data_IF_959369373920
#
_entry.id   IF_959369373920
#
_cell.length_a   1.000
_cell.length_b   1.000
_cell.length_c   1.000
_cell.angle_alpha   90.00
_cell.angle_beta   90.00
_cell.angle_gamma   90.00
#
_symmetry.space_group_name_H-M   'P 1'
#
loop_
_entity.id
_entity.type
_entity.pdbx_description
1 polymer ?
#
# COMPACT_ATOMS: atom_id res chain seq x y z
N UNK A 1 19.49 -53.99 -16.31
CA UNK A 1 18.33 -53.15 -16.74
C UNK A 1 18.46 -52.09 -16.81
N UNK A 2 18.10 -51.45 -18.14
CA UNK A 2 17.95 -49.90 -18.30
C UNK A 2 16.79 -49.20 -18.10
N UNK A 3 17.01 -47.79 -17.20
CA UNK A 3 16.12 -47.08 -17.26
C UNK A 3 14.64 -46.95 -18.26
N UNK A 4 15.75 -47.45 -19.05
CA UNK A 4 14.33 -47.48 -20.30
C UNK A 4 13.08 -48.54 -20.26
N UNK A 5 13.40 -49.51 -19.32
CA UNK A 5 12.32 -50.95 -19.62
C UNK A 5 11.28 -50.42 -18.10
N UNK A 6 11.59 -49.36 -17.42
CA UNK A 6 11.17 -49.13 -16.79
C UNK A 6 9.60 -48.69 -16.93
N UNK A 7 9.60 -47.65 -17.80
CA UNK A 7 9.02 -46.25 -18.31
C UNK A 7 7.60 -47.72 -19.48
N UNK A 8 7.92 -48.45 -19.83
CA UNK A 8 7.30 -49.42 -20.69
C UNK A 8 6.20 -50.23 -20.22
N UNK A 9 6.88 -50.48 -18.52
CA UNK A 9 5.91 -51.30 -17.62
C UNK A 9 4.74 -51.11 -17.08
N UNK A 10 4.79 -49.12 -16.98
CA UNK A 10 3.63 -48.50 -16.27
C UNK A 10 2.35 -48.52 -17.28
N UNK A 11 1.05 -49.15 -16.31
CA UNK A 11 -0.03 -49.04 -17.06
C UNK A 11 -0.59 -47.93 -17.53
N UNK A 12 -0.81 -47.32 -18.94
CA UNK A 12 -1.82 -46.47 -19.20
C UNK A 12 -2.83 -45.58 -18.78
N UNK A 13 -3.47 -46.31 -17.98
CA UNK A 13 -4.68 -46.07 -16.63
C UNK A 13 -3.94 -45.19 -15.77
N UNK A 14 -2.55 -45.49 -15.57
CA UNK A 14 -2.03 -44.85 -14.02
C UNK A 14 -0.81 -43.84 -14.61
N UNK A 15 -0.41 -43.70 -15.56
CA UNK A 15 -0.32 -42.52 -16.77
C UNK A 15 -1.24 -41.51 -17.07
N UNK A 16 -2.43 -41.90 -17.30
CA UNK A 16 -3.67 -40.72 -16.97
C UNK A 16 -3.83 -40.42 -15.81
N UNK A 17 -3.71 -41.41 -15.01
CA UNK A 17 -4.23 -40.96 -13.50
C UNK A 17 -3.34 -39.73 -12.48
N UNK A 18 -2.00 -40.00 -12.93
CA UNK A 18 -1.01 -39.15 -12.88
C UNK A 18 -0.97 -38.05 -13.78
N UNK A 19 -1.20 -37.77 -15.29
CA UNK A 19 -1.54 -36.76 -15.32
C UNK A 19 -2.58 -35.74 -14.73
N UNK A 20 -3.87 -36.46 -15.06
CA UNK A 20 -4.79 -35.25 -14.27
C UNK A 20 -4.51 -34.92 -12.37
N UNK A 21 -4.21 -36.04 -11.89
CA UNK A 21 -3.82 -35.43 -10.75
C UNK A 21 -2.51 -34.35 -10.49
N UNK A 22 -1.58 -34.20 -11.67
CA UNK A 22 -0.73 -33.23 -11.66
C UNK A 22 -1.58 -31.91 -12.31
N UNK A 23 -2.43 -31.87 -13.34
CA UNK A 23 -3.14 -30.79 -13.63
C UNK A 23 -3.82 -30.29 -12.75
N UNK A 24 -4.87 -31.07 -11.87
CA UNK A 24 -5.43 -30.34 -10.55
C UNK A 24 -4.70 -29.82 -9.85
N UNK A 25 -3.57 -30.59 -9.36
CA UNK A 25 -2.19 -29.44 -8.20
C UNK A 25 -2.00 -28.69 -8.59
N UNK A 26 -1.47 -28.05 -10.10
CA UNK A 26 -1.31 -27.48 -11.16
C UNK A 26 -2.39 -26.38 -10.82
N UNK A 27 -3.33 -26.57 -11.52
CA UNK A 27 -4.61 -25.87 -10.94
C UNK A 27 -5.10 -25.03 -9.77
N UNK A 28 -4.90 -25.69 -8.73
CA UNK A 28 -5.31 -25.51 -7.77
C UNK A 28 -4.08 -24.98 -6.83
N UNK A 29 -3.23 -24.81 -6.98
CA UNK A 29 -1.52 -23.91 -6.83
C UNK A 29 -1.71 -22.22 -7.61
N UNK A 30 -2.55 -23.05 -8.53
CA UNK A 30 -2.18 -21.16 -9.39
C UNK A 30 -3.74 -20.85 -9.03
N UNK A 31 -4.79 -21.48 -8.38
CA UNK A 31 -6.18 -20.68 -8.16
C UNK A 31 -5.97 -20.52 -6.60
N UNK A 32 -4.63 -21.31 -5.84
CA UNK A 32 -4.23 -20.71 -4.31
C UNK A 32 -3.38 -19.20 -4.41
N UNK A 33 -2.71 -19.28 -4.81
CA UNK A 33 -1.16 -18.05 -5.40
C UNK A 33 -2.01 -17.19 -5.94
N UNK A 34 -3.44 -16.96 -6.67
CA UNK A 34 -4.03 -15.63 -6.84
C UNK A 34 -4.53 -15.02 -6.19
N UNK A 35 -4.75 -15.53 -4.69
CA UNK A 35 -5.57 -14.36 -3.39
C UNK A 35 -5.09 -14.11 -2.74
N UNK A 36 -3.83 -13.04 -3.00
CA UNK A 36 -3.52 -11.85 -2.22
C UNK A 36 -3.84 -10.78 -2.65
N UNK A 37 -4.35 -10.36 -1.39
CA UNK A 37 -5.30 -8.94 -1.55
C UNK A 37 -4.08 -8.30 -2.43
N UNK A 38 -4.37 -7.42 -3.79
CA UNK A 38 -3.71 -6.10 -3.83
C UNK A 38 -3.65 -5.54 -3.29
N UNK A 39 -3.07 -4.89 -2.36
CA UNK A 39 -3.09 -3.19 -2.49
C UNK A 39 -3.53 -2.40 -3.42
N UNK A 40 -4.24 -1.64 -2.66
CA UNK A 40 -4.53 -0.32 -3.45
C UNK A 40 -3.35 0.40 -4.68
N UNK A 41 -2.31 0.63 -4.26
CA UNK A 41 -1.21 1.12 -4.69
C UNK A 41 -0.53 0.36 -5.87
N UNK A 42 0.02 1.40 -6.68
CA UNK A 42 0.79 0.84 -8.04
C UNK A 42 2.44 1.54 -7.62
N UNK A 43 3.26 1.05 -7.50
CA UNK A 43 4.59 1.22 -7.27
C UNK A 43 5.43 1.45 -8.40
N UNK A 44 4.85 2.09 -9.53
CA UNK A 44 5.29 2.59 -11.21
C UNK A 44 4.53 3.44 -11.47
N UNK A 45 3.21 3.56 -10.91
CA UNK A 45 2.12 4.39 -11.70
C UNK A 45 1.49 5.18 -10.71
N UNK A 46 1.28 6.25 -11.14
CA UNK A 46 0.36 7.18 -10.32
C UNK A 46 -1.08 6.88 -10.47
N UNK A 47 -2.00 6.43 -9.68
CA UNK A 47 -3.19 6.90 -9.17
C UNK A 47 -3.97 7.24 -8.20
N UNK A 48 -5.10 7.78 -8.93
CA UNK A 48 -6.12 9.00 -8.83
C UNK A 48 -6.89 8.61 -7.02
N UNK A 49 -7.01 9.84 -6.56
CA UNK A 49 -8.00 8.86 -4.93
C UNK A 49 -8.86 9.76 -4.81
N UNK A 50 -9.87 9.92 -4.74
CA UNK A 50 -10.69 10.93 -4.60
C UNK A 50 -10.76 11.37 -3.12
N UNK A 51 -10.82 12.65 -2.52
CA UNK A 51 -10.80 13.31 -1.41
C UNK A 51 -12.30 13.11 -1.11
N UNK A 52 -12.95 12.33 0.11
CA UNK A 52 -14.22 12.37 0.93
C UNK A 52 -14.37 13.48 1.86
N UNK A 53 -13.20 13.50 2.56
CA UNK A 53 -13.53 14.26 3.90
C UNK A 53 -12.15 15.56 3.92
N UNK A 54 -12.38 16.44 4.52
CA UNK A 54 -11.63 17.13 4.87
C UNK A 54 -11.65 17.85 6.36
N UNK A 55 -11.07 17.64 7.37
CA UNK A 55 -11.12 18.11 8.63
C UNK A 55 -10.04 18.92 9.13
N UNK A 56 -10.66 19.95 9.23
CA UNK A 56 -9.62 21.17 10.23
C UNK A 56 -8.89 20.84 11.87
N UNK A 57 -7.72 20.92 11.82
CA UNK A 57 -7.40 20.13 12.91
C UNK A 57 -6.93 21.31 13.77
N UNK A 58 -6.16 22.00 13.31
CA UNK A 58 -6.00 23.14 13.60
C UNK A 58 -5.91 24.75 12.79
N UNK A 59 -4.85 25.69 13.23
CA UNK A 59 -4.82 26.75 12.51
C UNK A 59 -3.73 26.84 10.77
N UNK A 60 -3.05 25.83 11.34
CA UNK A 60 -2.36 24.99 10.09
C UNK A 60 -2.02 23.57 9.83
N UNK A 61 -3.41 22.65 10.57
CA UNK A 61 -3.05 21.40 10.46
C UNK A 61 -4.64 21.05 9.71
N UNK A 62 -4.68 20.36 8.76
CA UNK A 62 -6.07 19.68 8.36
C UNK A 62 -5.60 17.90 7.95
N UNK A 63 -6.49 17.03 8.66
CA UNK A 63 -7.29 16.19 7.64
C UNK A 63 -7.62 16.08 6.64
N UNK A 64 -7.02 14.74 5.42
CA UNK A 64 -7.52 14.72 4.63
C UNK A 64 -7.97 12.98 4.15
N UNK A 65 -9.07 12.86 4.06
CA UNK A 65 -9.75 11.46 3.99
C UNK A 65 -9.55 11.06 2.67
N UNK A 66 -9.12 10.07 2.30
CA UNK A 66 -9.28 9.25 0.46
C UNK A 66 -10.08 8.43 0.63
N UNK A 67 -11.02 7.92 -0.12
CA UNK A 67 -11.40 6.70 -0.48
C UNK A 67 -10.61 5.84 -1.28
N UNK A 68 -10.44 4.83 -1.22
CA UNK A 68 -9.98 3.47 -1.85
C UNK A 68 -11.12 3.12 -2.81
N UNK A 69 -10.66 2.05 -4.20
CA UNK A 69 -11.47 1.64 -5.09
C UNK A 69 -12.87 0.91 -4.33
N UNK A 70 -12.62 0.02 -3.80
CA UNK A 70 -13.44 -0.33 -3.08
C UNK A 70 -13.68 -0.46 -1.50
N UNK A 71 -14.51 -0.63 -0.48
CA UNK A 71 -14.95 -0.02 0.53
C UNK A 71 -13.95 -1.27 1.43
N UNK A 72 -14.03 -2.44 0.96
CA UNK A 72 -13.36 -3.47 1.68
C UNK A 72 -11.59 -3.76 1.27
N UNK A 73 -11.39 -2.74 0.45
CA UNK A 73 -9.90 -3.13 0.08
C UNK A 73 -9.16 -2.18 1.30
N UNK A 74 -7.99 -2.55 1.21
CA UNK A 74 -6.72 -2.15 1.98
C UNK A 74 -6.03 -1.44 1.59
N UNK A 75 -5.27 0.02 1.88
CA UNK A 75 -3.82 0.69 1.28
C UNK A 75 -2.81 -0.11 0.92
N UNK A 76 -2.65 -1.08 1.62
CA UNK A 76 -1.27 -2.10 1.61
C UNK A 76 0.00 -1.85 1.52
N UNK A 77 0.12 -0.78 2.24
CA UNK A 77 1.83 0.22 2.53
C UNK A 77 2.78 -0.43 3.77
N UNK A 78 3.31 -1.21 2.89
CA UNK A 78 4.45 -2.07 4.13
C UNK A 78 5.09 -0.97 5.28
N UNK A 79 4.72 -1.12 6.36
CA UNK A 79 5.48 -1.20 7.60
C UNK A 79 6.87 -0.37 6.86
N UNK A 80 7.79 1.05 7.21
CA UNK A 80 8.68 1.53 7.12
C UNK A 80 8.48 2.17 5.43
N UNK A 81 7.42 1.97 5.09
CA UNK A 81 7.65 2.46 3.90
C UNK A 81 6.30 3.59 3.36
N UNK A 82 6.26 4.80 2.53
CA UNK A 82 5.65 5.63 2.12
C UNK A 82 5.22 5.68 0.99
N UNK A 83 4.22 6.52 0.63
CA UNK A 83 3.62 6.89 -0.61
C UNK A 83 4.23 8.31 -0.89
N UNK A 84 4.16 8.51 -2.42
CA UNK A 84 4.53 9.79 -2.96
C UNK A 84 3.16 10.40 -3.73
N UNK A 85 2.92 11.76 -3.05
CA UNK A 85 1.90 12.28 -3.61
C UNK A 85 1.85 12.95 -5.11
N UNK A 86 1.28 13.17 -5.53
CA UNK A 86 1.72 14.51 -6.98
C UNK A 86 0.42 14.99 -6.61
N UNK A 87 1.02 16.82 -7.00
CA UNK A 87 0.10 17.79 -6.97
C UNK A 87 0.40 19.37 -7.77
N UNK A 88 0.13 20.13 -7.53
CA UNK A 88 0.56 21.84 -8.46
C UNK A 88 0.92 22.83 -7.31
N UNK A 89 1.55 23.04 -7.85
CA UNK A 89 2.04 24.66 -6.48
C UNK A 89 1.24 25.86 -7.16
N UNK A 90 1.67 26.91 -6.37
CA UNK A 90 0.48 28.42 -6.93
C UNK A 90 0.73 28.92 -8.46
N UNK A 91 2.04 28.06 -9.06
CA UNK A 91 2.45 28.42 -10.42
C UNK A 91 1.83 27.31 -11.55
N UNK A 92 1.07 26.49 -11.28
CA UNK A 92 0.65 25.06 -11.66
C UNK A 92 1.83 24.45 -12.19
N UNK A 93 2.84 24.04 -11.57
CA UNK A 93 4.21 23.35 -11.65
C UNK A 93 3.90 22.32 -10.81
N UNK A 94 4.36 20.98 -11.37
CA UNK A 94 3.98 19.42 -11.21
C UNK A 94 5.32 19.09 -9.82
N UNK A 95 4.67 18.32 -8.66
CA UNK A 95 5.63 18.48 -7.17
C UNK A 95 5.36 17.01 -6.58
N UNK A 96 6.50 16.60 -6.63
CA UNK A 96 5.65 15.06 -6.10
C UNK A 96 6.88 15.05 -4.34
N UNK A 97 5.88 14.58 -3.59
CA UNK A 97 6.66 14.84 -2.05
C UNK A 97 5.92 13.12 -1.53
N UNK A 98 6.92 12.88 -0.78
CA UNK A 98 6.47 11.63 0.16
C UNK A 98 5.92 11.75 1.58
N UNK A 99 4.93 11.35 1.24
CA UNK A 99 3.96 11.15 2.68
C UNK A 99 3.57 9.73 3.29
N UNK A 100 3.21 9.48 4.65
CA UNK A 100 3.11 8.67 5.23
C UNK A 100 1.48 8.52 5.87
N UNK A 101 0.58 8.00 5.24
CA UNK A 101 -0.53 7.79 6.09
C UNK A 101 -0.76 7.55 7.39
N UNK A 102 -1.29 7.76 8.09
CA UNK A 102 -2.02 7.84 9.55
C UNK A 102 -3.21 6.49 9.55
N UNK A 103 -3.35 5.83 8.75
CA UNK A 103 -4.12 4.60 9.03
C UNK A 103 -3.47 3.41 9.02
N UNK A 104 -4.03 2.32 9.27
CA UNK A 104 -3.57 1.30 9.59
C UNK A 104 -3.79 -0.04 8.14
N UNK A 105 -3.85 -1.30 8.68
CA UNK A 105 -4.33 -1.99 7.84
C UNK A 105 -5.93 -2.52 8.07
N UNK A 106 -5.93 -2.51 9.30
CA UNK A 106 -7.32 -2.64 9.57
C UNK A 106 -8.40 -1.10 9.11
N UNK A 107 -7.70 0.15 8.60
CA UNK A 107 -8.49 0.98 8.26
C UNK A 107 -9.00 0.43 6.73
N UNK A 108 -10.08 -0.09 6.29
CA UNK A 108 -10.88 -0.87 5.09
C UNK A 108 -11.28 0.55 4.38
N UNK A 109 -10.69 0.31 2.97
CA UNK A 109 -11.50 1.62 2.57
C UNK A 109 -11.60 2.53 2.17
N UNK A 110 -10.62 3.20 3.21
CA UNK A 110 -9.73 4.49 2.94
C UNK A 110 -8.43 4.64 3.39
N UNK A 111 -7.93 5.63 3.04
CA UNK A 111 -6.74 6.27 4.11
C UNK A 111 -6.92 7.70 4.24
N UNK A 112 -5.77 8.01 5.29
CA UNK A 112 -6.09 9.70 5.86
C UNK A 112 -4.57 10.33 5.71
N UNK A 113 -4.56 11.23 5.19
CA UNK A 113 -3.04 12.02 5.48
C UNK A 113 -3.27 13.16 6.72
N UNK A 114 -2.51 13.33 7.45
CA UNK A 114 -2.57 14.77 8.13
C UNK A 114 -1.32 15.47 8.01
N UNK A 115 -2.20 16.72 7.08
CA UNK A 115 -1.27 17.99 6.35
C UNK A 115 -1.10 18.86 7.51
N UNK A 116 0.88 19.68 7.85
CA UNK A 116 0.71 20.95 7.95
C UNK A 116 0.99 21.41 6.92
N UNK A 117 0.00 22.85 6.98
CA UNK A 117 0.11 23.45 5.68
C UNK A 117 0.90 24.66 6.04
N UNK A 118 1.89 25.13 5.51
CA UNK A 118 3.02 25.95 5.08
C UNK A 118 2.95 26.86 4.68
N UNK A 119 3.22 28.19 4.86
CA UNK A 119 2.19 29.26 3.78
C UNK A 119 3.15 29.45 2.67
N UNK A 120 4.28 29.10 2.64
CA UNK A 120 5.76 29.09 1.68
C UNK A 120 5.67 27.69 1.02
N UNK A 121 4.75 26.59 1.46
CA UNK A 121 5.02 25.26 1.15
C UNK A 121 4.28 25.04 -0.39
N UNK A 122 4.82 24.73 -1.59
CA UNK A 122 4.89 24.33 -2.92
C UNK A 122 3.26 23.54 -2.31
N UNK A 123 3.58 22.21 -1.78
CA UNK A 123 2.53 21.27 -1.59
C UNK A 123 1.47 21.17 -0.61
N UNK A 124 1.76 22.31 0.14
CA UNK A 124 0.83 23.43 1.17
C UNK A 124 -0.11 23.76 0.67
N UNK A 125 0.70 24.43 -0.53
CA UNK A 125 -0.48 25.24 -1.85
C UNK A 125 -1.73 23.99 -1.83
N UNK A 126 -1.22 23.28 -3.32
CA UNK A 126 -1.79 21.79 -3.17
C UNK A 126 -3.11 21.16 -2.24
N UNK A 127 -3.09 21.11 -1.18
CA UNK A 127 -3.70 21.10 -0.29
C UNK A 127 -4.65 21.88 0.27
N UNK A 128 -4.24 23.05 0.28
CA UNK A 128 -5.08 24.55 0.80
C UNK A 128 -6.08 24.68 -0.33
N UNK A 129 -5.90 24.63 -1.66
CA UNK A 129 -6.92 24.11 -2.65
C UNK A 129 -7.95 23.10 -2.81
N UNK A 130 -7.12 22.05 -2.63
CA UNK A 130 -7.71 21.26 -2.13
C UNK A 130 -9.52 20.71 -1.61
N UNK A 131 -10.47 20.63 -2.02
CA UNK A 131 -11.92 20.52 -2.12
C UNK A 131 -12.63 18.95 -2.20
N UNK A 132 -13.27 18.58 -1.39
CA UNK A 132 -14.55 17.34 -1.16
C UNK A 132 -14.31 16.87 -2.66
N UNK A 133 -13.87 15.86 -2.95
CA UNK A 133 -14.51 15.58 -4.44
C UNK A 133 -13.28 15.59 -5.92
N UNK A 134 -12.45 16.35 -5.04
CA UNK A 134 -11.26 16.18 -5.63
C UNK A 134 -10.28 15.04 -5.83
N UNK A 135 -8.88 14.67 -6.54
CA UNK A 135 -8.53 13.56 -6.31
C UNK A 135 -7.23 14.40 -6.53
N UNK A 136 -6.25 13.01 -5.51
CA UNK A 136 -5.00 13.05 -5.22
C UNK A 136 -4.22 11.90 -6.14
N UNK A 137 -3.21 12.46 -6.92
CA UNK A 137 -2.27 11.35 -7.49
C UNK A 137 -1.41 10.60 -6.43
N UNK A 138 -1.66 9.51 -6.38
CA UNK A 138 -0.69 8.55 -5.57
C UNK A 138 0.03 7.53 -6.32
N UNK A 139 1.27 7.25 -5.65
CA UNK A 139 2.17 5.96 -6.41
C UNK A 139 2.99 5.56 -5.00
N UNK A 140 2.90 4.00 -5.23
CA UNK A 140 3.77 3.78 -3.77
C UNK A 140 3.25 1.87 -3.88
N UNK A 141 3.42 1.16 -2.85
CA UNK A 141 4.46 1.86 -2.10
C UNK A 141 6.05 2.23 -2.09
N UNK A 142 6.58 2.97 -1.49
CA UNK A 142 8.11 3.45 -1.64
C UNK A 142 8.95 3.41 -0.56
N UNK A 143 10.24 3.54 -0.40
CA UNK A 143 11.19 2.52 0.69
C UNK A 143 12.21 2.19 0.64
N UNK A 144 13.23 1.66 1.31
CA UNK A 144 13.94 0.85 1.69
C UNK A 144 14.02 -0.22 2.91
N UNK A 145 13.51 0.54 3.70
CA UNK A 145 13.50 -0.18 5.06
C UNK A 145 11.69 -0.87 5.23
N UNK A 146 12.27 -2.51 5.25
CA UNK A 146 11.81 -3.32 5.89
C UNK A 146 11.56 -3.91 7.22
N UNK A 147 10.63 -3.93 8.21
CA UNK A 147 11.03 -4.40 9.30
C UNK A 147 10.23 -5.77 9.37
N UNK A 148 10.97 -6.52 9.61
CA UNK A 148 10.92 -8.21 10.33
C UNK A 148 10.77 -8.14 11.48
N UNK A 149 9.54 -8.89 12.15
CA UNK A 149 9.46 -8.97 13.56
C UNK A 149 10.72 -9.96 14.57
N UNK A 150 11.58 -9.43 15.37
CA UNK A 150 12.44 -9.56 16.14
C UNK A 150 13.51 -9.36 15.66
N UNK A 151 13.72 -8.76 14.35
CA UNK A 151 15.15 -7.69 14.06
C UNK A 151 15.58 -7.09 15.23
N UNK A 152 14.87 -6.33 15.95
CA UNK A 152 15.26 -5.65 16.86
C UNK A 152 14.86 -5.17 18.41
N UNK A 153 15.51 -5.40 19.39
CA UNK A 153 15.02 -5.43 20.62
C UNK A 153 14.38 -4.34 21.44
N UNK A 154 15.30 -3.11 20.69
CA UNK A 154 14.67 -1.70 20.90
C UNK A 154 14.59 -0.75 19.56
N UNK A 155 13.20 -0.24 19.39
CA UNK A 155 13.68 0.86 18.35
C UNK A 155 13.11 2.38 19.50
N UNK A 156 14.07 3.14 19.04
CA UNK A 156 13.96 4.83 19.28
C UNK A 156 13.73 5.09 18.16
N UNK A 157 12.63 6.15 18.65
CA UNK A 157 11.83 6.92 17.33
C UNK A 157 11.98 8.49 17.47
N UNK A 158 12.79 9.38 17.08
CA UNK A 158 13.17 10.49 17.19
C UNK A 158 12.47 11.16 15.86
N UNK A 159 10.94 12.43 16.13
CA UNK A 159 10.23 12.50 15.71
C UNK A 159 10.03 14.17 16.02
N UNK A 160 9.73 14.66 14.61
CA UNK A 160 8.89 15.94 14.85
C UNK A 160 7.27 15.85 15.12
N UNK A 161 6.52 16.84 16.05
CA UNK A 161 5.45 16.71 16.49
C UNK A 161 4.24 15.93 15.43
N UNK A 162 4.42 16.06 14.05
CA UNK A 162 3.45 15.45 13.38
C UNK A 162 3.90 13.83 13.07
N UNK A 163 5.07 13.50 12.94
CA UNK A 163 5.82 11.72 12.63
C UNK A 163 5.09 11.74 14.20
N UNK A 164 5.15 12.29 15.35
CA UNK A 164 5.12 11.57 16.88
C UNK A 164 3.39 10.68 16.88
N UNK A 165 2.37 11.43 16.10
CA UNK A 165 1.18 10.66 15.46
C UNK A 165 1.49 9.61 14.96
N UNK A 166 2.45 9.64 13.86
CA UNK A 166 2.38 8.51 13.01
C UNK A 166 2.94 7.42 13.53
N UNK A 167 4.33 7.63 14.31
CA UNK A 167 5.28 6.79 15.44
C UNK A 167 3.74 6.26 16.02
N UNK A 168 3.19 6.65 17.10
CA UNK A 168 2.18 5.90 18.46
C UNK A 168 1.59 5.06 17.72
N UNK A 169 0.70 4.95 16.69
CA UNK A 169 0.17 4.48 15.99
C UNK A 169 1.32 3.09 14.97
N UNK A 170 2.15 3.22 14.77
CA UNK A 170 3.41 2.08 14.37
C UNK A 170 3.79 1.41 15.25
N UNK A 171 4.03 1.90 16.50
CA UNK A 171 4.50 0.85 17.73
C UNK A 171 3.34 0.33 18.41
N UNK A 172 1.82 1.14 18.51
CA UNK A 172 0.66 0.71 18.91
C UNK A 172 0.23 -0.64 17.80
N UNK A 173 0.90 -1.24 16.91
CA UNK A 173 1.12 -2.70 16.35
C UNK A 173 1.49 -3.94 16.99
N UNK A 174 2.36 -3.31 18.16
CA UNK A 174 3.06 -4.13 18.72
C UNK A 174 3.04 -4.49 20.42
#
# INVERSE_FOLDING_TARGET
MNPMDFIESLDPQILLGASVAVIVIVAAAFLFSSKKAKGCLDPQNFKDFKLVKRTQLSHNVAKFKFELPTSSSILGLPIGQHISCRGKDSQGEEIIKPYTPTTLDCDVGYFELVIKMYPQGRMSHHFREMRVGDHLAVKGPKGRFQYEPGQLERLGCLLEALESLQCSRFLGQY
#
